data_IF_050378464435
#
_entry.id   IF_050378464435
#
_cell.length_a   1.000
_cell.length_b   1.000
_cell.length_c   1.000
_cell.angle_alpha   90.00
_cell.angle_beta   90.00
_cell.angle_gamma   90.00
#
_symmetry.space_group_name_H-M   'P 1'
#
loop_
_entity.id
_entity.type
_entity.pdbx_description
1 polymer ?
#
# COMPACT_ATOMS: atom_id res chain seq x y z
N UNK A 1 -48.92 13.45 13.25
CA UNK A 1 -47.40 13.44 12.30
C UNK A 1 -46.51 12.12 12.93
N UNK A 2 -47.23 11.24 13.65
CA UNK A 2 -46.09 10.21 14.11
C UNK A 2 -45.92 9.01 13.26
N UNK A 3 -46.52 8.36 12.98
CA UNK A 3 -46.42 7.18 11.58
C UNK A 3 -45.02 7.77 11.12
N UNK A 4 -45.18 8.88 10.36
CA UNK A 4 -43.37 9.08 9.34
C UNK A 4 -42.14 9.31 9.81
N UNK A 5 -42.15 9.59 11.69
CA UNK A 5 -41.02 9.06 12.29
C UNK A 5 -40.43 8.22 12.54
N UNK A 6 -41.39 6.71 12.34
CA UNK A 6 -41.09 5.49 12.97
C UNK A 6 -40.72 4.72 11.64
N UNK A 7 -41.45 5.35 10.35
CA UNK A 7 -41.06 4.88 9.22
C UNK A 7 -39.31 4.71 8.32
N UNK A 8 -39.07 6.62 9.23
CA UNK A 8 -37.76 6.85 8.79
C UNK A 8 -36.57 5.95 9.96
N UNK A 9 -36.88 5.14 10.47
CA UNK A 9 -35.78 4.59 11.44
C UNK A 9 -35.35 2.90 10.97
N UNK A 10 -36.14 2.36 10.32
CA UNK A 10 -36.02 1.23 8.99
C UNK A 10 -35.08 1.59 7.99
N UNK A 11 -34.38 2.14 7.35
CA UNK A 11 -33.56 2.19 6.83
C UNK A 11 -32.34 2.82 6.72
N UNK A 12 -31.29 1.67 7.53
CA UNK A 12 -30.09 2.52 7.65
C UNK A 12 -29.50 2.57 6.77
N UNK A 13 -29.12 3.53 6.09
CA UNK A 13 -28.50 4.26 4.16
C UNK A 13 -27.53 2.96 4.24
N UNK A 14 -27.43 2.34 3.59
CA UNK A 14 -26.02 1.12 3.13
C UNK A 14 -24.69 1.62 3.83
N UNK A 15 -24.57 3.09 3.18
CA UNK A 15 -23.49 3.66 3.65
C UNK A 15 -23.04 3.86 5.52
N UNK A 16 -24.15 3.61 6.28
CA UNK A 16 -23.92 3.64 7.72
C UNK A 16 -23.76 2.63 8.07
N UNK A 17 -23.69 1.09 7.72
CA UNK A 17 -23.56 -0.17 7.89
C UNK A 17 -22.36 -0.91 7.17
N UNK A 18 -21.85 -0.64 6.29
CA UNK A 18 -21.01 -0.13 5.30
C UNK A 18 -19.41 0.31 6.47
N UNK A 19 -19.67 1.78 7.15
CA UNK A 19 -18.94 2.25 7.74
C UNK A 19 -18.69 1.53 9.27
N UNK A 20 -19.44 1.03 9.75
CA UNK A 20 -19.62 0.20 10.99
C UNK A 20 -18.91 -0.96 11.15
N UNK A 21 -18.82 -2.29 9.68
CA UNK A 21 -18.52 -3.08 9.44
C UNK A 21 -16.66 -2.79 8.87
N UNK A 22 -16.40 -1.55 8.49
CA UNK A 22 -15.01 -0.98 7.52
C UNK A 22 -14.37 -1.74 8.25
N UNK A 23 -13.72 -1.58 9.64
CA UNK A 23 -12.52 -3.01 9.92
C UNK A 23 -12.43 -4.38 9.94
N UNK A 24 -13.53 -4.82 9.31
CA UNK A 24 -13.68 -6.42 9.36
C UNK A 24 -13.48 -6.35 8.02
N UNK A 25 -14.07 -5.35 6.72
CA UNK A 25 -13.59 -5.44 5.60
C UNK A 25 -12.27 -5.33 5.31
N UNK A 26 -11.38 -4.31 6.25
CA UNK A 26 -10.48 -4.16 5.62
C UNK A 26 -9.51 -5.32 6.31
N UNK A 27 -9.31 -5.88 7.51
CA UNK A 27 -9.09 -6.87 7.73
C UNK A 27 -9.49 -8.12 6.69
N UNK A 28 -9.89 -8.23 6.72
CA UNK A 28 -10.48 -9.95 5.75
C UNK A 28 -9.84 -9.56 4.28
N UNK A 29 -9.97 -8.36 3.94
CA UNK A 29 -9.02 -7.88 2.28
C UNK A 29 -7.62 -7.94 2.81
N UNK A 30 -7.32 -7.70 3.46
CA UNK A 30 -5.32 -7.46 4.45
C UNK A 30 -5.25 -9.01 4.26
N UNK A 31 -6.05 -9.89 5.26
CA UNK A 31 -5.49 -11.18 5.29
C UNK A 31 -5.78 -12.03 3.70
N UNK A 32 -6.84 -11.93 2.87
CA UNK A 32 -7.37 -11.89 1.55
C UNK A 32 -6.19 -11.88 0.46
N UNK A 33 -5.20 -10.87 0.81
CA UNK A 33 -4.37 -10.69 -0.27
C UNK A 33 -2.70 -11.12 0.51
N UNK A 34 -2.99 -11.32 1.91
CA UNK A 34 -1.54 -11.55 2.44
C UNK A 34 -1.56 -13.32 3.20
N UNK A 35 -2.02 -14.22 2.56
CA UNK A 35 -2.54 -15.54 3.82
C UNK A 35 -0.87 -16.25 3.53
N UNK A 36 -0.17 -15.84 3.33
CA UNK A 36 1.46 -16.78 3.38
C UNK A 36 1.66 -16.35 4.69
N UNK A 37 1.04 -15.78 5.97
CA UNK A 37 1.10 -15.56 7.26
C UNK A 37 2.12 -16.60 7.90
N UNK A 38 2.34 -17.61 7.68
CA UNK A 38 3.80 -18.43 8.39
C UNK A 38 5.31 -18.00 7.82
N UNK A 39 5.24 -17.42 6.89
CA UNK A 39 6.03 -16.61 6.32
C UNK A 39 6.90 -15.43 7.38
N UNK A 40 5.96 -14.71 8.33
CA UNK A 40 6.37 -13.76 9.15
C UNK A 40 7.90 -14.72 10.27
N UNK A 41 7.62 -15.63 10.45
CA UNK A 41 8.02 -16.47 11.39
C UNK A 41 9.32 -17.06 11.09
N UNK A 42 9.55 -17.51 9.55
CA UNK A 42 10.24 -17.95 8.46
C UNK A 42 11.53 -16.78 8.15
N UNK A 43 10.73 -15.53 8.41
CA UNK A 43 11.88 -14.41 7.96
C UNK A 43 11.84 -14.70 6.39
N UNK A 44 10.97 -15.06 5.52
CA UNK A 44 10.99 -15.23 4.22
C UNK A 44 10.20 -14.55 3.75
N UNK A 45 10.02 -14.55 2.21
CA UNK A 45 9.17 -14.22 1.36
C UNK A 45 8.24 -15.05 0.80
N UNK A 46 6.70 -15.04 0.45
CA UNK A 46 6.33 -16.24 -0.82
C UNK A 46 7.30 -15.95 -2.35
N UNK A 47 7.27 -16.64 -2.90
CA UNK A 47 7.80 -16.38 -4.28
C UNK A 47 7.34 -16.65 -5.33
N UNK A 48 5.62 -17.42 -5.12
CA UNK A 48 5.33 -18.40 -5.91
C UNK A 48 4.36 -17.15 -6.74
N UNK A 49 3.88 -18.11 -7.88
CA UNK A 49 3.28 -17.01 -9.03
C UNK A 49 1.99 -16.05 -8.83
N UNK A 50 1.43 -16.27 -7.74
CA UNK A 50 0.65 -15.04 -7.04
C UNK A 50 1.37 -13.70 -7.17
N UNK A 51 2.60 -13.61 -7.24
CA UNK A 51 2.92 -12.30 -7.06
C UNK A 51 2.90 -11.98 -8.38
N UNK A 52 2.83 -12.73 -9.47
CA UNK A 52 2.67 -11.49 -10.39
C UNK A 52 1.22 -10.69 -10.93
N UNK A 53 0.67 -10.74 -9.94
CA UNK A 53 -1.13 -10.77 -10.10
C UNK A 53 -0.48 -9.43 -8.96
N UNK A 54 -1.14 -8.20 -9.96
CA UNK A 54 -1.92 -7.23 -9.12
C UNK A 54 -3.19 -7.10 -7.65
N UNK A 55 -3.08 -6.40 -6.66
CA UNK A 55 -4.28 -6.30 -5.71
C UNK A 55 -4.54 -5.03 -5.72
N UNK A 56 -5.66 -4.71 -5.59
CA UNK A 56 -6.45 -3.37 -5.43
C UNK A 56 -6.16 -2.31 -4.17
N UNK A 57 -5.23 -1.67 -3.87
CA UNK A 57 -3.96 -0.67 -3.17
C UNK A 57 -2.99 -0.88 -2.76
N UNK A 58 -2.28 -0.35 -1.74
CA UNK A 58 -0.33 -0.26 -1.66
C UNK A 58 -0.58 -1.81 -0.74
N UNK A 59 0.37 -2.94 -1.57
CA UNK A 59 1.00 -4.16 -0.80
C UNK A 59 1.97 -4.48 -1.19
N UNK A 60 2.86 -4.52 -0.41
CA UNK A 60 4.59 -4.77 -0.54
C UNK A 60 5.05 -6.11 -0.92
N UNK A 61 5.49 -6.04 -2.22
CA UNK A 61 5.98 -7.26 -2.83
C UNK A 61 6.96 -7.93 -1.69
N UNK A 62 7.45 -7.50 -0.65
CA UNK A 62 8.51 -7.97 0.15
C UNK A 62 7.86 -8.05 1.52
N UNK A 63 6.51 -7.71 1.36
CA UNK A 63 5.43 -8.72 2.74
C UNK A 63 6.09 -10.47 2.78
N UNK A 64 6.39 -10.60 4.17
CA UNK A 64 6.55 -12.08 4.05
C UNK A 64 4.68 -12.61 3.66
N UNK A 65 3.71 -12.00 3.97
CA UNK A 65 2.67 -13.27 4.19
C UNK A 65 2.16 -12.42 2.66
N UNK A 66 2.29 -11.10 1.45
CA UNK A 66 1.85 -11.16 0.38
C UNK A 66 2.13 -12.06 -0.70
N UNK A 67 0.82 -12.29 -1.18
CA UNK A 67 0.58 -13.36 -2.19
C UNK A 67 0.12 -12.45 -3.46
N UNK A 68 -0.34 -11.42 -3.70
CA UNK A 68 0.00 -10.28 -5.01
C UNK A 68 0.70 -9.19 -4.49
N UNK A 69 1.36 -8.91 -5.73
CA UNK A 69 1.99 -7.21 -5.67
C UNK A 69 1.32 -5.57 -5.50
N UNK A 70 2.18 -4.97 -5.13
CA UNK A 70 1.20 -3.72 -5.61
C UNK A 70 1.31 -2.58 -6.80
N UNK A 71 0.29 -2.55 -7.59
CA UNK A 71 0.08 -2.03 -9.02
C UNK A 71 1.05 -0.85 -9.14
N UNK A 72 1.53 0.32 -7.87
CA UNK A 72 2.27 1.09 -8.19
C UNK A 72 3.88 0.37 -8.36
N UNK A 73 4.19 -0.22 -7.57
CA UNK A 73 5.71 -0.88 -7.83
C UNK A 73 5.84 -1.56 -8.88
N UNK A 74 4.74 -2.39 -9.31
CA UNK A 74 4.66 -3.22 -10.81
C UNK A 74 5.11 -2.34 -11.68
N UNK A 75 4.48 -1.34 -11.61
CA UNK A 75 4.15 -0.68 -12.37
C UNK A 75 5.54 0.25 -13.27
N UNK A 76 6.17 0.36 -12.16
CA UNK A 76 7.66 1.04 -11.56
C UNK A 76 8.52 -0.07 -12.44
N UNK A 77 8.57 -1.16 -11.77
CA UNK A 77 9.59 -1.91 -12.37
C UNK A 77 9.45 -2.68 -13.82
N UNK A 78 8.31 -2.72 -14.32
CA UNK A 78 8.06 -2.65 -15.96
C UNK A 78 8.17 -1.68 -16.64
N UNK A 79 8.28 -0.28 -16.18
CA UNK A 79 8.14 0.91 -16.65
C UNK A 79 9.97 1.39 -17.18
N UNK A 80 10.19 1.07 -15.62
CA UNK A 80 12.04 0.98 -16.03
C UNK A 80 12.62 -0.08 -16.66
N UNK A 81 11.95 -0.83 -17.03
CA UNK A 81 12.61 -2.33 -17.98
C UNK A 81 12.55 -1.66 -19.30
N UNK A 82 14.26 -1.60 -19.87
CA UNK A 82 14.29 -1.86 -21.04
C UNK A 82 13.97 -2.57 -22.11
N UNK A 83 13.49 -3.45 -21.76
CA UNK A 83 12.61 -4.72 -22.81
C UNK A 83 11.37 -4.01 -22.79
N UNK A 84 10.16 -3.84 -22.12
CA UNK A 84 9.12 -3.36 -21.94
C UNK A 84 8.86 -2.06 -21.51
N UNK A 85 8.36 -1.10 -22.40
CA UNK A 85 8.43 0.18 -22.51
C UNK A 85 6.67 0.66 -21.58
N UNK A 86 6.34 -0.56 -21.76
CA UNK A 86 4.61 -0.06 -21.23
C UNK A 86 3.84 -1.65 -20.48
N UNK A 87 3.40 -1.49 -19.46
CA UNK A 87 2.67 -2.56 -19.66
C UNK A 87 1.10 -1.96 -19.42
N UNK A 88 0.53 -2.32 -20.45
CA UNK A 88 -1.10 -2.76 -20.59
C UNK A 88 -1.95 -3.14 -19.60
N UNK A 89 -1.68 -4.46 -19.17
CA UNK A 89 -2.26 -4.80 -17.34
C UNK A 89 -2.00 -3.74 -16.85
N UNK A 90 -0.96 -3.17 -16.35
CA UNK A 90 -0.84 -2.80 -15.05
C UNK A 90 -1.35 -1.18 -14.78
N UNK A 91 -1.52 -0.54 -16.00
CA UNK A 91 -2.20 0.25 -16.29
C UNK A 91 -3.53 0.39 -16.43
N UNK A 92 -3.90 -0.71 -17.58
CA UNK A 92 -5.25 -0.58 -17.36
C UNK A 92 -6.23 -1.05 -16.06
N UNK A 93 -5.14 -1.79 -15.24
CA UNK A 93 -5.72 -2.31 -13.99
C UNK A 93 -5.66 -0.92 -12.92
N UNK A 94 -5.05 -0.15 -12.83
CA UNK A 94 -4.93 1.22 -12.22
C UNK A 94 -5.86 2.31 -12.52
N UNK A 95 -6.12 2.69 -13.95
CA UNK A 95 -7.27 3.14 -14.33
C UNK A 95 -8.65 2.57 -14.20
N UNK A 96 -9.03 1.31 -14.03
CA UNK A 96 -10.10 0.87 -14.06
C UNK A 96 -10.53 1.33 -12.51
N UNK A 97 -9.89 0.23 -11.67
CA UNK A 97 -9.64 0.40 -10.29
C UNK A 97 -9.64 1.75 -9.98
N UNK A 98 -8.98 3.11 -10.65
CA UNK A 98 -8.84 4.27 -10.08
C UNK A 98 -10.38 4.65 -10.60
N UNK A 99 -10.74 4.49 -11.38
CA UNK A 99 -11.99 5.36 -12.17
C UNK A 99 -13.07 5.02 -11.33
N UNK A 100 -13.14 3.49 -11.04
CA UNK A 100 -14.37 3.13 -10.76
C UNK A 100 -14.52 3.08 -8.94
N UNK A 101 -13.60 3.13 -8.45
CA UNK A 101 -13.16 2.61 -7.21
C UNK A 101 -12.37 4.22 -5.88
N UNK A 102 -11.73 4.70 -6.88
CA UNK A 102 -10.68 5.50 -6.75
C UNK A 102 -9.95 5.56 -4.94
N UNK A 103 -10.42 6.04 -3.99
CA UNK A 103 -10.45 6.49 -2.64
C UNK A 103 -11.10 5.25 -2.16
N UNK A 104 -12.18 4.81 -2.36
CA UNK A 104 -12.60 3.70 -1.50
C UNK A 104 -11.78 2.27 -1.48
N UNK A 105 -10.09 2.23 -2.45
CA UNK A 105 -9.87 1.42 -2.25
C UNK A 105 -8.89 1.65 -1.14
N UNK A 106 -8.40 2.60 -0.88
CA UNK A 106 -7.63 3.01 -0.01
C UNK A 106 -8.40 2.45 1.82
N UNK A 107 -9.13 2.84 1.73
CA UNK A 107 -9.91 3.10 3.08
C UNK A 107 -10.88 1.82 3.24
N UNK A 108 -10.99 0.42 2.24
CA UNK A 108 -11.63 -0.93 2.68
C UNK A 108 -10.69 -1.69 2.22
N UNK A 109 -9.58 -1.50 1.22
CA UNK A 109 -9.17 -3.01 0.18
C UNK A 109 -7.77 -2.95 0.72
N UNK A 110 -7.21 -1.64 0.78
CA UNK A 110 -5.66 -1.50 1.03
C UNK A 110 -4.82 -2.10 2.84
N UNK A 111 -4.19 -2.69 2.72
CA UNK A 111 -3.65 -3.24 3.75
C UNK A 111 -3.10 -1.83 4.82
N UNK A 112 -2.40 -1.21 3.77
CA UNK A 112 -1.83 -0.64 4.72
C UNK A 112 -2.86 1.18 5.26
N UNK A 113 -4.01 1.09 4.60
CA UNK A 113 -5.52 1.36 4.94
C UNK A 113 -5.94 1.04 6.64
N UNK A 114 -5.59 -0.56 6.57
CA UNK A 114 -6.17 -0.71 7.97
C UNK A 114 -5.11 -0.31 8.74
N UNK A 115 -3.73 -0.85 8.25
CA UNK A 115 -2.64 -0.33 9.43
C UNK A 115 -3.04 0.99 10.05
N UNK A 116 -3.10 1.98 8.98
CA UNK A 116 -3.20 2.97 9.73
C UNK A 116 -4.55 3.62 10.45
N UNK A 117 -5.65 2.71 10.10
CA UNK A 117 -6.46 2.81 11.17
C UNK A 117 -6.37 1.88 12.27
N UNK A 118 -5.64 1.67 12.50
CA UNK A 118 -5.38 0.48 13.73
C UNK A 118 -3.95 1.46 14.44
N UNK A 119 -3.19 2.23 13.51
CA UNK A 119 -2.40 2.95 14.62
C UNK A 119 -3.45 4.04 15.13
N UNK A 120 -4.37 5.08 14.26
CA UNK A 120 -4.94 5.76 14.53
C UNK A 120 -6.53 5.46 16.14
N UNK A 121 -6.42 3.60 16.45
CA UNK A 121 -7.12 3.66 17.10
C UNK A 121 -5.85 3.70 18.82
N UNK A 122 -4.61 3.78 18.59
CA UNK A 122 -3.88 4.31 19.86
C UNK A 122 -4.49 4.90 20.27
N UNK A 123 -3.89 5.05 21.53
CA UNK A 123 -4.65 6.22 22.51
C UNK A 123 -3.24 7.01 22.96
N UNK A 124 -2.56 8.25 21.58
CA UNK A 124 -1.60 8.60 21.94
C UNK A 124 -1.84 10.40 21.54
N UNK A 125 -0.97 11.00 22.12
CA UNK A 125 -1.24 12.76 21.52
C UNK A 125 -1.50 12.92 20.32
N UNK A 126 -2.63 12.85 19.20
CA UNK A 126 -2.64 13.12 18.26
C UNK A 126 -2.24 14.90 18.16
N UNK A 127 -1.30 14.95 16.86
CA UNK A 127 -0.95 16.72 16.43
C UNK A 127 -2.07 16.45 15.37
N UNK A 128 -3.11 17.84 15.61
CA UNK A 128 -3.74 18.36 14.48
C UNK A 128 -2.93 18.70 13.73
N UNK A 129 -3.52 17.74 12.29
CA UNK A 129 -3.03 18.22 10.56
C UNK A 129 -3.22 19.66 10.04
N UNK A 130 -4.09 20.09 11.19
CA UNK A 130 -4.47 21.42 10.04
C UNK A 130 -3.70 22.29 9.38
N UNK A 131 -2.46 22.82 10.49
CA UNK A 131 -1.44 23.60 9.71
C UNK A 131 -1.18 23.22 8.89
N UNK A 132 -0.98 21.70 8.40
CA UNK A 132 0.01 20.85 7.36
C UNK A 132 -1.21 20.25 6.31
N UNK A 133 -2.22 21.23 6.23
CA UNK A 133 -3.19 20.85 4.83
C UNK A 133 -2.59 21.06 3.36
N UNK A 134 -1.47 22.39 3.25
CA UNK A 134 -0.61 22.06 1.99
C UNK A 134 0.23 20.91 1.96
N UNK A 135 0.51 20.23 2.68
CA UNK A 135 1.31 18.76 2.55
C UNK A 135 0.43 17.55 1.62
N UNK A 136 -1.05 17.75 1.85
CA UNK A 136 -2.34 17.39 0.94
C UNK A 136 -1.82 17.17 -0.41
N UNK A 137 -0.61 18.05 -1.35
CA UNK A 137 -0.54 18.16 -2.47
C UNK A 137 0.83 17.34 -2.48
N UNK A 138 1.52 16.99 -1.67
CA UNK A 138 2.85 16.10 -1.81
C UNK A 138 2.44 15.05 -2.32
N UNK A 139 1.67 13.77 -2.42
CA UNK A 139 1.07 13.13 -3.03
C UNK A 139 1.52 13.16 -4.59
N UNK A 140 0.83 14.03 -5.30
CA UNK A 140 1.44 14.98 -6.18
C UNK A 140 2.65 15.01 -7.17
N UNK A 141 3.37 15.59 -5.79
CA UNK A 141 4.57 15.93 -5.99
C UNK A 141 5.38 14.40 -6.38
N UNK A 142 4.66 13.35 -5.19
CA UNK A 142 5.85 12.04 -5.40
C UNK A 142 5.35 11.07 -6.05
N UNK A 143 3.84 11.59 -6.51
CA UNK A 143 3.61 10.58 -7.77
C UNK A 143 4.19 11.09 -9.34
N UNK A 144 4.44 12.60 -9.64
CA UNK A 144 5.30 12.84 -10.58
C UNK A 144 6.87 12.70 -10.61
N UNK A 145 7.32 12.91 -8.89
CA UNK A 145 8.94 13.02 -9.18
C UNK A 145 9.55 11.61 -8.97
N UNK A 146 8.65 10.25 -7.84
CA UNK A 146 9.41 9.25 -7.52
C UNK A 146 8.63 8.12 -8.21
N UNK A 147 7.49 8.48 -8.91
CA UNK A 147 6.69 7.56 -9.71
C UNK A 147 7.20 7.77 -11.37
N UNK A 148 7.07 8.53 -12.17
CA UNK A 148 7.60 9.24 -13.48
C UNK A 148 8.96 9.73 -13.69
N UNK A 149 8.95 10.22 -12.85
CA UNK A 149 10.21 11.56 -13.44
C UNK A 149 12.02 10.52 -13.13
N UNK A 150 11.76 10.33 -12.00
CA UNK A 150 13.46 9.77 -11.32
C UNK A 150 13.25 7.97 -12.28
N UNK A 151 12.80 7.36 -12.11
CA UNK A 151 12.69 5.84 -13.19
C UNK A 151 12.97 6.27 -14.41
N UNK A 152 12.64 7.22 -15.09
CA UNK A 152 12.70 7.23 -16.72
C UNK A 152 14.20 8.37 -16.74
N UNK A 153 15.03 9.03 -15.72
CA UNK A 153 15.54 9.70 -15.64
C UNK A 153 17.67 8.94 -15.64
N UNK A 154 17.20 8.12 -14.35
CA UNK A 154 17.59 7.31 -13.21
C UNK A 154 17.50 6.29 -13.85
N UNK A 155 18.69 5.71 -15.19
CA UNK A 155 19.22 4.32 -15.34
C UNK A 155 19.98 4.02 -14.57
N UNK A 156 20.17 2.15 -13.86
CA UNK A 156 21.01 1.81 -13.76
C UNK A 156 22.06 1.39 -14.54
N UNK A 157 23.16 0.97 -14.24
CA UNK A 157 24.26 0.15 -15.59
C UNK A 157 23.62 -0.61 -16.34
N UNK A 158 22.59 -1.41 -16.04
CA UNK A 158 21.48 -2.42 -17.38
C UNK A 158 20.27 -1.50 -17.80
N UNK A 159 20.54 -0.56 -17.97
CA UNK A 159 19.33 0.63 -18.58
C UNK A 159 17.83 0.33 -17.62
N UNK A 160 18.05 -0.48 -16.31
CA UNK A 160 16.84 -0.33 -15.97
C UNK A 160 16.49 0.55 -14.92
N UNK A 161 15.70 1.63 -14.44
CA UNK A 161 15.14 2.64 -13.66
C UNK A 161 14.39 1.77 -12.48
N UNK A 162 15.25 1.97 -11.28
CA UNK A 162 14.95 1.63 -9.77
C UNK A 162 13.41 1.98 -10.20
N UNK A 163 12.92 1.29 -8.94
CA UNK A 163 11.58 1.70 -8.30
C UNK A 163 11.33 2.56 -7.17
N UNK A 164 11.54 3.86 -7.14
CA UNK A 164 12.13 4.65 -6.24
C UNK A 164 10.76 5.41 -5.16
N UNK A 165 9.74 5.11 -5.39
CA UNK A 165 8.98 5.45 -4.46
C UNK A 165 9.11 4.01 -3.60
N UNK A 166 8.83 2.83 -3.81
CA UNK A 166 9.21 1.77 -3.63
C UNK A 166 10.05 1.49 -2.55
N UNK A 167 11.37 2.08 -3.07
CA UNK A 167 13.25 2.04 -2.47
C UNK A 167 13.51 3.10 -1.86
N UNK A 168 12.31 4.18 -1.63
CA UNK A 168 12.68 5.61 -0.59
C UNK A 168 11.42 5.82 -0.06
N UNK A 169 10.21 5.72 -0.30
CA UNK A 169 8.99 6.26 0.06
C UNK A 169 8.13 5.58 1.14
N UNK A 170 7.80 4.21 0.06
CA UNK A 170 6.44 3.97 0.22
C UNK A 170 6.70 3.36 1.71
N UNK A 171 5.84 3.79 2.98
CA UNK A 171 5.89 3.38 4.05
C UNK A 171 4.94 1.90 4.34
N UNK A 172 4.00 1.12 3.55
CA UNK A 172 3.58 -0.03 3.49
C UNK A 172 5.28 -1.04 3.39
N UNK A 173 5.88 -0.69 2.80
CA UNK A 173 7.09 -1.72 2.31
C UNK A 173 8.29 -1.49 3.62
N UNK A 174 7.96 -0.29 4.42
CA UNK A 174 9.01 -0.73 5.63
C UNK A 174 8.07 -0.83 6.60
N UNK A 175 6.80 -0.99 6.80
CA UNK A 175 6.27 -1.36 8.10
C UNK A 175 5.64 -3.09 7.95
N UNK A 176 5.32 -3.22 6.71
CA UNK A 176 4.89 -4.79 6.91
C UNK A 176 6.00 -5.23 6.18
N UNK A 177 7.11 -4.96 4.97
CA UNK A 177 7.68 -5.76 4.89
C UNK A 177 9.46 -5.89 5.58
N UNK A 178 10.04 -4.66 5.30
CA UNK A 178 11.48 -4.37 5.82
C UNK A 178 11.56 -4.72 7.91
N UNK A 179 10.24 -4.20 8.51
CA UNK A 179 10.68 -4.48 9.77
C UNK A 179 10.29 -5.95 10.45
N UNK A 180 9.20 -6.23 9.84
CA UNK A 180 9.05 -7.94 10.21
C UNK A 180 10.04 -8.93 9.49
N UNK A 181 11.09 -8.50 8.46
CA UNK A 181 11.77 -9.16 8.16
C UNK A 181 12.87 -9.02 8.83
N UNK A 182 13.58 -8.01 9.03
CA UNK A 182 14.43 -7.55 10.03
C UNK A 182 14.46 -8.16 11.16
N UNK A 183 13.42 -8.64 12.11
CA UNK A 183 13.26 -8.96 12.99
C UNK A 183 13.52 -10.00 13.15
N UNK A 184 13.48 -10.94 11.96
CA UNK A 184 13.29 -12.22 12.21
C UNK A 184 14.33 -12.89 11.56
N UNK A 185 15.18 -12.12 10.28
CA UNK A 185 16.29 -12.45 9.46
C UNK A 185 17.77 -11.59 9.86
N UNK A 186 18.61 -12.18 10.41
CA UNK A 186 19.56 -11.61 10.39
C UNK A 186 20.20 -11.40 9.73
N UNK A 187 20.79 -11.62 8.60
CA UNK A 187 21.24 -11.53 6.72
C UNK A 187 20.23 -10.17 6.58
N UNK A 188 18.92 -9.91 6.43
CA UNK A 188 18.63 -8.61 6.56
C UNK A 188 18.84 -8.05 7.11
N UNK A 189 18.92 -8.68 8.26
CA UNK A 189 19.12 -6.83 9.66
C UNK A 189 20.38 -6.43 9.21
N UNK A 190 21.22 -7.40 8.98
CA UNK A 190 22.99 -6.52 8.78
C UNK A 190 22.77 -6.22 7.52
N UNK A 191 21.97 -6.50 6.10
CA UNK A 191 22.03 -5.70 4.84
C UNK A 191 20.92 -4.28 4.80
N UNK A 192 20.02 -4.36 5.57
CA UNK A 192 19.35 -3.31 6.23
C UNK A 192 20.62 -2.03 6.75
N UNK A 193 21.45 -1.50 5.55
CA UNK A 193 22.25 -0.26 6.21
C UNK A 193 21.64 1.14 6.65
N UNK A 194 22.07 1.90 6.30
CA UNK A 194 21.26 2.85 6.83
C UNK A 194 20.56 3.86 6.30
N UNK A 195 19.99 3.11 4.85
CA UNK A 195 18.70 3.41 3.92
C UNK A 195 17.98 3.31 4.90
N UNK A 196 17.71 2.01 5.79
CA UNK A 196 16.72 1.19 6.44
C UNK A 196 16.38 2.31 7.65
N UNK A 197 17.44 2.60 8.11
CA UNK A 197 17.28 3.56 9.65
C UNK A 197 17.21 4.85 9.06
N UNK A 198 17.03 5.55 7.76
CA UNK A 198 16.56 7.32 7.52
C UNK A 198 15.25 6.78 7.10
N UNK A 199 14.63 5.60 6.69
CA UNK A 199 12.97 5.40 6.51
C UNK A 199 12.52 4.72 7.73
N UNK A 200 13.14 4.55 8.75
CA UNK A 200 12.13 4.81 10.32
C UNK A 200 12.49 5.64 10.92
N UNK A 201 13.07 6.83 10.89
CA UNK A 201 13.00 8.19 11.61
C UNK A 201 12.27 9.19 10.69
N UNK A 202 12.07 9.53 9.48
CA UNK A 202 11.35 9.96 8.47
C UNK A 202 9.78 9.51 8.35
#
# INVERSE_FOLDING_TARGET
MDKEKEKKKKKKKPSHLLTRYRGFVQAAATLATNIHLPNFLKGSIYTGGGKAVCVPGLNCYSCPAATGACPIGSFQAVAGSSKFRFSYYIAGFLILFGVLLGRFICGFLCPFGWFQDLLHKIPCKKLSTEKLKPLTYLKYAVLLFAVVLLPALIVNDVGMGDPFFCKYICPQGVLEGAIPLAAVNEGIRSALGSLFTWKLAV
#
